data_IF_647638441088
#
_entry.id   IF_647638441088
#
_cell.length_a   1.000
_cell.length_b   1.000
_cell.length_c   1.000
_cell.angle_alpha   90.00
_cell.angle_beta   90.00
_cell.angle_gamma   90.00
#
_symmetry.space_group_name_H-M   'P 1'
#
loop_
_entity.id
_entity.type
_entity.pdbx_description
1 polymer ?
#
# COMPACT_ATOMS: atom_id res chain seq x y z
N UNK A 1 20.27 -3.42 -11.70
CA UNK A 1 20.57 -2.04 -11.55
C UNK A 1 19.30 -1.38 -11.63
N UNK A 2 19.05 -0.64 -10.87
CA UNK A 2 17.31 -0.03 -10.39
C UNK A 2 17.68 1.56 -11.74
N UNK A 3 16.85 1.45 -12.18
CA UNK A 3 16.75 2.48 -13.14
C UNK A 3 15.94 3.71 -12.51
N UNK A 4 15.87 3.72 -11.05
CA UNK A 4 14.99 4.89 -10.62
C UNK A 4 16.61 5.72 -9.90
N UNK A 5 15.96 6.80 -9.99
CA UNK A 5 17.53 7.92 -9.23
C UNK A 5 17.55 8.18 -8.01
N UNK A 6 18.91 7.93 -7.78
CA UNK A 6 18.68 7.97 -6.29
C UNK A 6 18.42 8.95 -5.55
N UNK A 7 18.05 9.02 -4.25
CA UNK A 7 17.07 10.19 -3.62
C UNK A 7 15.90 10.47 -3.88
N UNK A 8 15.38 9.43 -5.19
CA UNK A 8 14.10 9.73 -5.56
C UNK A 8 12.78 9.93 -4.22
N UNK A 9 12.69 9.51 -3.29
CA UNK A 9 11.98 9.63 -2.35
C UNK A 9 12.75 10.74 -0.50
N UNK A 10 13.83 10.78 -1.30
CA UNK A 10 13.94 11.52 0.29
C UNK A 10 13.34 12.46 0.68
N UNK A 11 12.97 12.35 2.10
CA UNK A 11 12.33 13.19 2.81
C UNK A 11 10.91 13.07 2.74
N UNK A 12 10.38 11.67 2.02
CA UNK A 12 9.41 11.01 2.18
C UNK A 12 8.87 10.73 3.12
N UNK A 13 7.64 10.53 4.31
CA UNK A 13 7.67 9.41 5.02
C UNK A 13 6.41 8.51 4.60
N UNK A 14 6.82 7.39 4.34
CA UNK A 14 5.95 6.29 4.35
C UNK A 14 5.59 4.78 5.22
N UNK A 15 4.09 4.70 5.22
CA UNK A 15 3.93 3.71 6.14
C UNK A 15 4.04 2.85 5.55
N UNK A 16 4.11 1.68 6.22
CA UNK A 16 4.10 0.38 5.74
C UNK A 16 3.58 -0.62 6.33
N UNK A 17 2.49 -1.69 5.97
CA UNK A 17 1.72 -2.41 6.51
C UNK A 17 1.45 -3.65 5.78
N UNK A 18 1.56 -4.55 6.71
CA UNK A 18 1.18 -6.19 6.02
C UNK A 18 2.35 -6.57 5.59
N UNK A 19 2.91 -7.82 4.56
CA UNK A 19 4.22 -8.12 4.08
C UNK A 19 5.20 -7.27 3.98
N UNK A 20 5.43 -5.91 3.32
CA UNK A 20 6.48 -5.37 2.96
C UNK A 20 6.99 -4.69 4.30
N UNK A 21 6.46 -4.93 5.37
CA UNK A 21 7.37 -4.41 6.33
C UNK A 21 8.88 -5.12 6.87
N UNK A 22 9.15 -5.50 5.90
CA UNK A 22 10.32 -6.34 6.05
C UNK A 22 10.51 -7.15 3.93
N UNK A 23 11.87 -7.12 3.77
CA UNK A 23 12.23 -7.26 2.16
C UNK A 23 12.40 -6.38 1.49
N UNK A 24 12.19 -6.74 0.14
CA UNK A 24 12.68 -5.61 -0.71
C UNK A 24 11.93 -4.50 -1.07
N UNK A 25 10.75 -4.47 -1.32
CA UNK A 25 10.16 -2.83 -1.21
C UNK A 25 10.55 -2.24 0.29
N UNK A 26 10.57 -2.62 1.31
CA UNK A 26 11.38 -1.58 2.26
C UNK A 26 12.94 -1.01 2.32
N UNK A 27 13.43 -2.32 1.68
CA UNK A 27 14.60 -2.01 1.05
C UNK A 27 15.45 -0.66 0.65
N UNK A 28 14.10 -1.40 -0.68
CA UNK A 28 14.04 -0.32 -2.23
C UNK A 28 13.74 1.31 -1.50
N UNK A 29 12.41 1.39 -0.02
CA UNK A 29 12.68 2.61 -0.24
C UNK A 29 13.52 3.16 0.67
N UNK A 30 14.16 2.69 1.86
CA UNK A 30 15.08 3.42 2.13
C UNK A 30 16.14 3.81 1.44
N UNK A 31 16.80 3.12 0.92
CA UNK A 31 18.10 3.17 -0.53
C UNK A 31 17.53 4.32 -1.15
N UNK A 32 16.42 5.02 -1.35
CA UNK A 32 15.82 5.85 -2.23
C UNK A 32 16.22 7.12 -1.28
N UNK A 33 15.94 7.09 0.11
CA UNK A 33 15.54 8.02 0.98
C UNK A 33 14.40 8.07 1.70
N UNK A 34 13.50 7.49 1.79
CA UNK A 34 12.32 7.69 2.30
C UNK A 34 12.16 7.32 3.93
N UNK A 35 11.44 8.11 4.93
CA UNK A 35 11.17 7.82 5.79
C UNK A 35 10.12 6.48 6.12
N UNK A 36 10.80 5.37 6.38
CA UNK A 36 9.65 4.03 6.51
C UNK A 36 9.76 4.58 8.08
N UNK A 37 7.84 3.77 8.28
CA UNK A 37 6.94 3.87 9.66
C UNK A 37 6.50 2.34 9.32
N UNK A 38 6.77 1.46 9.95
CA UNK A 38 5.93 0.37 9.99
C UNK A 38 4.68 0.45 11.57
N UNK A 39 3.92 -0.09 10.39
CA UNK A 39 2.41 0.29 10.80
C UNK A 39 2.67 -1.15 11.04
N UNK A 40 2.51 -1.60 12.74
CA UNK A 40 2.21 -2.67 13.53
C UNK A 40 0.76 -4.03 13.13
N UNK A 41 0.74 -4.97 13.21
CA UNK A 41 -0.50 -5.38 13.18
C UNK A 41 -1.74 -4.29 13.67
N UNK A 42 -2.60 -3.55 12.45
CA UNK A 42 -3.97 -3.24 12.70
C UNK A 42 -4.57 -3.80 13.68
N UNK A 43 -4.57 -5.22 13.84
CA UNK A 43 -5.92 -5.84 14.08
C UNK A 43 -5.91 -6.13 15.61
N UNK A 44 -4.96 -5.61 16.46
CA UNK A 44 -4.89 -5.39 17.67
C UNK A 44 -5.01 -3.57 18.37
N UNK A 45 -5.80 -2.78 17.35
CA UNK A 45 -6.16 -1.53 17.30
C UNK A 45 -7.62 -1.41 17.16
N UNK A 46 -8.15 -0.68 17.79
CA UNK A 46 -8.92 -0.17 17.26
C UNK A 46 -9.05 0.72 15.91
N UNK A 47 -9.95 1.48 14.97
CA UNK A 47 -9.64 2.41 14.41
C UNK A 47 -9.38 4.07 14.66
N UNK A 48 -9.77 4.20 15.71
CA UNK A 48 -9.40 5.58 16.44
C UNK A 48 -8.07 5.35 16.90
N UNK A 49 -7.88 4.25 17.70
CA UNK A 49 -6.30 3.93 18.22
C UNK A 49 -5.02 4.02 17.32
N UNK A 50 -5.79 2.97 16.06
CA UNK A 50 -4.34 2.74 15.23
C UNK A 50 -3.47 4.75 14.58
N UNK A 51 -5.45 5.33 14.62
CA UNK A 51 -4.92 6.59 13.71
C UNK A 51 -4.61 7.64 14.78
N UNK A 52 -4.74 7.37 15.85
CA UNK A 52 -3.97 8.42 17.12
C UNK A 52 -2.51 8.15 17.00
N UNK A 53 -2.28 6.41 16.60
CA UNK A 53 -0.82 5.68 16.59
C UNK A 53 0.04 6.49 15.81
N UNK A 54 -1.01 6.70 14.45
CA UNK A 54 -0.27 6.91 13.13
C UNK A 54 -0.14 8.67 13.72
N UNK A 55 -0.95 9.34 14.20
CA UNK A 55 -0.98 11.22 14.45
C UNK A 55 0.53 11.05 15.48
N UNK A 56 0.62 10.20 16.29
CA UNK A 56 1.38 10.92 17.57
C UNK A 56 3.07 10.52 16.33
N UNK A 57 3.40 9.92 15.80
CA UNK A 57 4.42 9.22 15.27
C UNK A 57 5.38 10.07 13.87
N UNK A 58 4.28 10.68 13.16
CA UNK A 58 4.88 11.48 11.89
C UNK A 58 3.94 11.31 10.98
N UNK A 59 4.60 12.59 10.39
CA UNK A 59 3.80 13.48 9.38
C UNK A 59 3.52 12.36 8.12
N UNK A 60 3.03 11.24 8.10
CA UNK A 60 3.24 10.53 7.04
C UNK A 60 2.82 10.97 5.75
N UNK A 61 2.96 10.37 4.25
CA UNK A 61 2.56 11.34 3.29
C UNK A 61 2.15 10.08 2.10
N UNK A 62 2.62 9.09 2.71
CA UNK A 62 2.03 7.37 2.01
C UNK A 62 1.77 6.27 3.02
N UNK A 63 0.95 5.05 2.23
CA UNK A 63 0.92 3.98 3.04
C UNK A 63 1.12 3.15 1.97
N UNK A 64 1.34 2.23 2.07
CA UNK A 64 1.81 0.61 0.79
C UNK A 64 1.67 -0.27 1.79
N UNK A 65 0.80 -1.08 1.43
CA UNK A 65 -0.15 -2.29 2.14
C UNK A 65 0.43 -3.27 1.28
N UNK A 66 0.81 -4.39 1.31
CA UNK A 66 0.72 -5.39 1.55
C UNK A 66 -0.32 -6.48 1.67
N UNK A 67 -0.83 -7.26 0.92
CA UNK A 67 -2.40 -7.65 1.43
C UNK A 67 -1.97 -9.61 1.34
N UNK A 68 -0.63 -9.59 0.48
CA UNK A 68 0.15 -11.16 -0.01
C UNK A 68 0.21 -12.12 1.59
N UNK A 69 0.45 -11.64 2.79
CA UNK A 69 0.86 -11.88 4.00
C UNK A 69 -0.60 -12.49 4.57
N UNK A 70 -1.79 -11.65 4.67
CA UNK A 70 -2.73 -11.55 5.52
C UNK A 70 -3.71 -12.89 4.57
N UNK A 71 -3.49 -13.01 3.28
CA UNK A 71 -3.83 -13.60 2.70
C UNK A 71 -3.48 -15.53 2.23
N UNK A 72 -2.30 -15.47 2.72
CA UNK A 72 -1.57 -16.75 2.86
C UNK A 72 -1.77 -17.81 1.83
N UNK A 73 -2.43 -18.73 2.31
CA UNK A 73 -2.83 -20.17 0.94
C UNK A 73 -4.28 -19.55 0.15
N UNK A 74 -4.86 -18.81 0.61
CA UNK A 74 -6.25 -18.44 0.50
C UNK A 74 -7.52 -19.32 1.35
N UNK A 75 -8.62 -19.28 0.97
CA UNK A 75 -10.21 -19.11 1.51
C UNK A 75 -10.67 -17.98 2.03
N UNK A 76 -12.05 -18.48 2.40
CA UNK A 76 -13.25 -17.38 2.51
C UNK A 76 -12.59 -16.74 4.02
N UNK A 77 -12.29 -17.48 4.82
CA UNK A 77 -11.66 -16.26 5.95
C UNK A 77 -10.44 -15.33 6.11
N UNK A 78 -9.22 -16.13 4.72
CA UNK A 78 -8.22 -15.54 4.55
C UNK A 78 -8.93 -14.46 3.70
N UNK A 79 -9.27 -14.49 2.76
CA UNK A 79 -10.32 -13.53 1.92
C UNK A 79 -10.82 -12.38 2.92
N UNK A 80 -11.46 -12.88 3.87
CA UNK A 80 -12.33 -11.73 4.95
C UNK A 80 -10.66 -10.52 6.00
N UNK A 81 -10.53 -11.49 6.14
CA UNK A 81 -9.03 -11.19 7.31
C UNK A 81 -8.28 -10.26 5.70
N UNK A 82 -8.15 -10.39 5.00
CA UNK A 82 -7.37 -9.58 3.92
C UNK A 82 -7.54 -8.14 3.72
N UNK A 83 -9.09 -8.45 3.74
CA UNK A 83 -10.11 -6.60 3.19
C UNK A 83 -10.05 -5.84 4.37
N UNK A 84 -10.21 -6.92 5.64
CA UNK A 84 -10.12 -6.04 6.89
C UNK A 84 -8.86 -5.59 7.67
N UNK A 85 -7.69 -6.06 7.06
CA UNK A 85 -6.12 -5.85 7.19
C UNK A 85 -6.13 -4.27 6.26
N UNK A 86 -6.14 -4.43 5.24
CA UNK A 86 -6.21 -3.35 4.35
C UNK A 86 -7.03 -2.40 4.57
N UNK A 87 -8.24 -2.22 5.25
CA UNK A 87 -9.23 -1.41 5.51
C UNK A 87 -8.46 -0.72 6.67
N UNK A 88 -8.41 -1.50 7.34
CA UNK A 88 -8.12 -0.95 9.16
C UNK A 88 -6.26 0.02 8.77
N UNK A 89 -5.51 -0.60 7.94
CA UNK A 89 -4.48 0.01 7.53
C UNK A 89 -4.57 1.10 7.24
N UNK A 90 -5.36 1.29 6.09
CA UNK A 90 -6.32 2.76 5.22
C UNK A 90 -6.26 3.55 6.04
N UNK A 91 -7.92 3.04 7.15
CA UNK A 91 -8.18 3.87 7.50
C UNK A 91 -7.73 5.12 9.01
N UNK A 92 -6.38 4.04 9.09
CA UNK A 92 -5.04 4.32 10.43
C UNK A 92 -4.73 5.59 9.59
N UNK A 93 -3.94 5.04 8.46
CA UNK A 93 -3.28 6.50 8.09
C UNK A 93 -3.99 7.53 7.18
N UNK A 94 -5.05 7.41 6.86
CA UNK A 94 -5.85 8.70 6.31
C UNK A 94 -6.24 9.35 7.22
N UNK A 95 -7.00 8.72 8.44
CA UNK A 95 -7.25 9.13 9.60
C UNK A 95 -6.38 10.02 10.21
N UNK A 96 -5.35 8.99 10.67
CA UNK A 96 -4.44 9.65 11.14
C UNK A 96 -3.40 10.77 11.02
N UNK A 97 -3.43 10.79 9.69
CA UNK A 97 -2.25 11.90 8.74
C UNK A 97 -2.95 12.56 7.22
N UNK A 98 -3.60 11.73 6.62
CA UNK A 98 -3.67 11.58 5.46
C UNK A 98 -4.46 13.47 5.31
N UNK A 99 -5.54 12.78 6.05
CA UNK A 99 -7.21 13.51 5.52
C UNK A 99 -7.06 14.90 6.64
N UNK A 100 -6.64 15.98 6.10
CA UNK A 100 -6.59 17.25 6.65
C UNK A 100 -5.34 17.49 6.88
N UNK A 101 -4.48 16.85 6.27
CA UNK A 101 -2.98 17.50 6.33
C UNK A 101 -2.84 18.71 5.57
N UNK A 102 -3.61 19.06 4.46
CA UNK A 102 -3.82 19.68 3.17
C UNK A 102 -2.25 19.70 2.18
N UNK A 103 -1.80 18.48 2.40
CA UNK A 103 -0.68 17.63 1.17
C UNK A 103 -1.24 16.83 0.57
N UNK A 104 -0.93 16.34 -0.16
CA UNK A 104 -1.28 15.41 -1.37
C UNK A 104 -1.01 14.56 -0.77
N UNK A 105 -1.05 12.92 -0.63
CA UNK A 105 -1.35 11.64 0.11
C UNK A 105 -1.20 10.54 -1.35
N UNK A 106 -0.80 9.59 -0.83
CA UNK A 106 -0.82 8.42 -1.73
C UNK A 106 -1.08 7.27 -0.89
N UNK A 107 -1.53 6.09 -1.44
CA UNK A 107 -2.50 4.38 -1.28
C UNK A 107 -1.53 3.95 -1.94
N UNK A 108 -0.98 2.65 -1.74
CA UNK A 108 -0.39 1.86 -2.67
C UNK A 108 -0.79 0.19 -2.02
N UNK A 109 -1.87 -0.44 -2.45
CA UNK A 109 -2.63 -1.90 -2.45
C UNK A 109 -1.27 -2.87 -2.86
N UNK A 110 -0.77 -3.62 -2.36
CA UNK A 110 -0.46 -4.76 -2.82
C UNK A 110 -1.37 -6.00 -3.41
N UNK A 111 -1.82 -6.69 -3.89
CA UNK A 111 -2.86 -7.52 -3.91
C UNK A 111 -1.96 -8.58 -3.93
N UNK A 112 -2.69 -10.18 -3.30
CA UNK A 112 -2.29 -11.40 -3.29
C UNK A 112 -1.39 -11.70 -4.83
N UNK A 113 -0.76 -12.97 -5.11
CA UNK A 113 -0.04 -13.06 -6.65
C UNK A 113 -1.26 -14.00 -7.09
N UNK A 114 -1.21 -13.72 -8.65
CA UNK A 114 -2.48 -14.98 -9.15
C UNK A 114 -2.32 -16.08 -8.54
N UNK A 115 -2.73 -17.15 -8.87
CA UNK A 115 -3.28 -18.02 -8.23
C UNK A 115 -1.91 -18.53 -6.83
N UNK A 116 -2.41 -17.88 -5.82
CA UNK A 116 -1.56 -17.63 -4.59
C UNK A 116 -3.05 -18.63 -3.73
N UNK A 117 -4.13 -19.17 -4.15
CA UNK A 117 -5.22 -20.04 -3.55
C UNK A 117 -6.48 -19.41 -4.09
N UNK A 118 -7.70 -20.51 -2.94
CA UNK A 118 -8.84 -19.97 -3.29
C UNK A 118 -9.17 -18.52 -3.07
N UNK A 119 -10.20 -17.78 -3.84
CA UNK A 119 -10.43 -16.92 -3.82
C UNK A 119 -9.10 -15.86 -4.22
N UNK A 120 -8.35 -16.35 -4.48
CA UNK A 120 -7.05 -14.77 -4.78
C UNK A 120 -7.62 -13.79 -5.77
N UNK A 121 -8.54 -14.19 -6.66
CA UNK A 121 -8.92 -13.09 -7.64
C UNK A 121 -9.93 -11.97 -7.00
N UNK A 122 -11.23 -12.58 -6.01
CA UNK A 122 -12.04 -12.26 -5.36
C UNK A 122 -11.21 -10.86 -4.46
N UNK A 123 -9.94 -11.30 -3.77
CA UNK A 123 -9.17 -10.19 -2.90
C UNK A 123 -8.41 -9.71 -3.98
N UNK A 124 -7.96 -9.98 -4.90
CA UNK A 124 -7.42 -9.07 -6.04
C UNK A 124 -8.48 -7.68 -6.64
N UNK A 125 -9.94 -8.30 -7.06
CA UNK A 125 -10.35 -7.36 -7.22
C UNK A 125 -11.29 -6.51 -6.60
N UNK A 126 -11.33 -7.05 -5.08
CA UNK A 126 -11.86 -6.15 -3.99
C UNK A 126 -10.75 -4.93 -3.54
N UNK A 127 -9.58 -5.33 -3.85
CA UNK A 127 -8.72 -4.46 -3.15
C UNK A 127 -8.69 -3.42 -4.70
N UNK A 128 -8.57 -3.49 -5.96
CA UNK A 128 -8.44 -2.73 -6.97
C UNK A 128 -10.00 -1.86 -7.08
N UNK A 129 -10.87 -2.38 -6.65
CA UNK A 129 -12.19 -1.59 -6.12
C UNK A 129 -12.15 -0.80 -5.24
N UNK A 130 -11.10 -1.33 -3.75
CA UNK A 130 -11.03 -0.06 -3.19
C UNK A 130 -10.27 0.82 -3.28
N UNK A 131 -9.29 0.43 -3.98
CA UNK A 131 -8.43 1.55 -4.47
C UNK A 131 -9.12 3.11 -5.58
N UNK A 132 -9.58 2.39 -6.03
CA UNK A 132 -11.04 2.67 -7.10
C UNK A 132 -11.77 4.03 -6.34
N UNK A 133 -12.32 3.31 -5.10
CA UNK A 133 -13.37 4.09 -4.39
C UNK A 133 -12.77 4.73 -3.67
N UNK A 134 -11.70 4.82 -3.01
CA UNK A 134 -10.85 5.71 -2.17
C UNK A 134 -10.40 6.72 -3.15
N UNK A 135 -10.02 6.54 -4.77
CA UNK A 135 -9.48 7.71 -5.67
C UNK A 135 -10.92 8.97 -5.96
N UNK A 136 -11.80 8.35 -5.57
CA UNK A 136 -13.22 9.49 -6.15
C UNK A 136 -13.60 9.91 -4.53
N UNK A 137 -13.56 9.11 -3.45
CA UNK A 137 -14.40 9.46 -2.33
C UNK A 137 -13.10 10.83 -1.70
N UNK A 138 -11.60 10.50 -1.62
CA UNK A 138 -10.74 11.52 -0.95
C UNK A 138 -9.99 12.28 -2.14
N UNK A 139 -10.33 12.37 -3.61
CA UNK A 139 -10.02 13.19 -4.29
C UNK A 139 -9.63 14.58 -3.87
N UNK A 140 -11.02 14.71 -2.88
CA UNK A 140 -11.33 16.28 -2.32
C UNK A 140 -9.73 16.33 -1.02
N UNK A 141 -8.96 15.70 -0.98
CA UNK A 141 -7.69 15.67 0.46
C UNK A 141 -7.17 15.60 -0.66
N UNK A 142 -6.92 15.50 -1.86
CA UNK A 142 -5.65 15.32 -2.80
C UNK A 142 -5.26 14.03 -2.43
N UNK A 143 -5.60 13.06 -2.15
CA UNK A 143 -5.02 11.72 -2.34
C UNK A 143 -5.14 10.55 -3.65
N UNK A 144 -4.15 10.19 -3.49
CA UNK A 144 -4.12 9.22 -5.00
C UNK A 144 -4.20 7.44 -4.20
N UNK A 145 -4.93 6.86 -5.22
CA UNK A 145 -4.91 5.28 -4.60
C UNK A 145 -5.20 4.71 -5.59
N UNK A 146 -4.05 3.57 -5.70
CA UNK A 146 -3.59 2.74 -6.81
C UNK A 146 -3.42 1.55 -6.14
N UNK A 147 -3.60 -0.18 -7.44
CA UNK A 147 -3.55 -1.35 -6.86
C UNK A 147 -2.46 -1.89 -7.15
N UNK A 148 -1.64 -2.76 -7.46
CA UNK A 148 -0.79 -3.72 -7.78
C UNK A 148 -1.47 -4.77 -7.79
N UNK A 149 -1.15 -5.76 -9.12
CA UNK A 149 -1.99 -6.95 -9.06
C UNK A 149 -0.22 -7.82 -9.49
N UNK A 150 0.49 -8.19 -8.58
CA UNK A 150 1.40 -9.40 -9.20
C UNK A 150 1.19 -10.25 -9.89
N UNK A 151 1.64 -10.47 -11.09
CA UNK A 151 1.27 -11.76 -11.87
C UNK A 151 2.00 -13.37 -10.64
N UNK A 152 2.04 -14.23 -10.88
CA UNK A 152 2.88 -15.46 -10.80
C UNK A 152 4.22 -15.44 -10.71
N UNK A 153 4.66 -14.87 -12.23
CA UNK A 153 5.54 -14.67 -12.20
C UNK A 153 6.38 -13.66 -12.13
N UNK A 154 5.45 -12.65 -11.00
CA UNK A 154 6.60 -11.06 -10.91
C UNK A 154 7.36 -11.11 -9.65
N UNK A 155 8.47 -10.48 -10.08
CA UNK A 155 9.45 -10.62 -8.81
C UNK A 155 9.88 -9.94 -7.64
N UNK A 156 9.81 -9.84 -6.59
CA UNK A 156 9.97 -9.10 -5.51
C UNK A 156 10.86 -7.27 -5.80
N UNK A 157 11.76 -7.89 -6.75
CA UNK A 157 12.14 -6.68 -6.71
C UNK A 157 11.10 -5.74 -7.77
N UNK A 158 10.89 -6.08 -9.14
CA UNK A 158 9.41 -5.32 -9.72
C UNK A 158 8.88 -4.97 -9.02
N UNK A 159 7.95 -5.48 -8.33
CA UNK A 159 6.85 -4.92 -7.20
C UNK A 159 8.00 -3.67 -6.57
N UNK A 160 8.48 -4.00 -5.68
CA UNK A 160 9.70 -2.48 -5.34
C UNK A 160 9.87 -1.41 -6.23
N UNK A 161 10.30 -1.89 -7.43
CA UNK A 161 9.86 -0.81 -8.47
C UNK A 161 9.05 0.02 -8.55
N UNK A 162 8.00 -0.63 -8.84
CA UNK A 162 7.00 0.05 -9.27
C UNK A 162 6.18 0.47 -7.97
N UNK A 163 6.61 0.16 -6.65
CA UNK A 163 5.82 1.26 -5.82
C UNK A 163 6.42 2.20 -5.51
N UNK A 164 8.00 2.30 -5.49
CA UNK A 164 8.71 3.27 -5.70
C UNK A 164 8.36 4.40 -6.63
N UNK A 165 8.01 3.80 -8.12
CA UNK A 165 7.57 4.80 -8.80
C UNK A 165 6.53 5.82 -8.56
N UNK A 166 5.09 4.77 -8.01
CA UNK A 166 3.69 5.23 -7.78
C UNK A 166 3.80 5.98 -6.57
N UNK A 167 4.93 6.04 -5.88
CA UNK A 167 5.34 7.07 -4.30
C UNK A 167 5.86 8.15 -5.31
N UNK A 168 6.66 8.04 -6.34
CA UNK A 168 7.53 9.22 -6.82
C UNK A 168 6.74 10.31 -6.73
N UNK A 169 6.66 11.64 -7.72
CA UNK A 169 6.00 12.47 -8.54
C UNK A 169 5.81 12.21 -9.88
N UNK A 170 6.29 11.65 -10.55
CA UNK A 170 5.80 10.33 -11.76
C UNK A 170 4.35 9.90 -11.51
N UNK A 171 4.16 9.53 -10.65
CA UNK A 171 2.77 8.29 -9.72
C UNK A 171 1.89 9.57 -9.47
N UNK A 172 1.93 10.74 -9.36
CA UNK A 172 1.17 11.60 -8.86
C UNK A 172 -0.22 11.51 -10.25
N UNK A 173 0.07 11.33 -11.66
CA UNK A 173 -0.53 11.01 -12.16
C UNK A 173 -1.52 9.69 -12.14
N UNK A 174 -1.89 8.87 -11.49
CA UNK A 174 -2.05 7.51 -11.51
C UNK A 174 -3.71 7.95 -10.55
N UNK A 175 -4.45 7.63 -10.32
CA UNK A 175 -5.14 7.03 -9.17
C UNK A 175 -6.57 6.18 -9.60
N UNK A 176 -6.76 5.69 -8.89
CA UNK A 176 -7.55 4.90 -9.42
C UNK A 176 -7.50 3.52 -10.10
N UNK A 177 -6.03 3.43 -10.45
CA UNK A 177 -5.71 2.74 -11.40
C UNK A 177 -4.89 1.67 -10.94
N UNK A 178 -5.13 0.39 -11.57
CA UNK A 178 -4.69 -1.09 -11.20
C UNK A 178 -3.82 -1.15 -12.50
N UNK A 179 -2.45 -1.31 -11.49
CA UNK A 179 -1.35 -2.42 -12.59
C UNK A 179 -0.80 -3.68 -12.27
N UNK A 180 -0.96 -4.16 -13.34
CA UNK A 180 -0.48 -6.45 -13.76
C UNK A 180 1.10 -5.86 -14.09
N UNK A 181 1.54 -6.65 -12.99
CA UNK A 181 2.73 -6.77 -12.91
C UNK A 181 3.36 -8.45 -12.70
N UNK A 182 4.39 -8.77 -14.46
CA UNK A 182 4.17 -10.21 -14.64
C UNK A 182 3.32 -10.63 -15.63
N UNK A 183 3.19 -12.00 -15.45
CA UNK A 183 2.27 -12.79 -16.65
C UNK A 183 1.76 -13.70 -15.73
N UNK A 184 0.68 -13.96 -15.31
CA UNK A 184 -0.40 -15.17 -15.29
C UNK A 184 -0.04 -16.82 -15.39
#
# INVERSE_FOLDING_TARGET
MTILRDDLLAGRAVALAGSVQSGPVRELLLALGADVLELGSPAELDDRQAADWVRERASVEALVHDAGGAFGEGGQVALAATLEAAWSAVAAVANGALIGSGKPGKIVLIAPRAGAGPHAEAARSALANLARTLSVEWARYALTATAIWPGASARAGEIAELVAFLLSPAGDYYSGCRFELGRD
#
